data_IF_665054842119
#
_entry.id   IF_665054842119
#
_cell.length_a   1.000
_cell.length_b   1.000
_cell.length_c   1.000
_cell.angle_alpha   90.00
_cell.angle_beta   90.00
_cell.angle_gamma   90.00
#
_symmetry.space_group_name_H-M   'P 1'
#
loop_
_entity.id
_entity.type
_entity.pdbx_description
1 polymer ?
#
# COMPACT_ATOMS: atom_id res chain seq x y z
N UNK A 1 -23.68 -4.83 21.72
CA UNK A 1 -23.83 -5.85 21.88
C UNK A 1 -23.03 -7.07 20.63
N UNK A 2 -22.32 -7.73 20.86
CA UNK A 2 -21.87 -8.69 19.91
C UNK A 2 -22.73 -9.54 19.51
N UNK A 3 -22.91 -9.94 18.40
CA UNK A 3 -23.23 -10.93 17.65
C UNK A 3 -22.09 -11.87 16.65
N UNK A 4 -22.90 -13.48 16.28
CA UNK A 4 -21.39 -14.35 15.64
C UNK A 4 -21.06 -13.41 13.94
N UNK A 5 -20.16 -13.41 13.84
CA UNK A 5 -19.00 -12.66 12.30
C UNK A 5 -19.13 -11.31 12.66
N UNK A 6 -19.13 -10.62 13.96
CA UNK A 6 -18.57 -9.10 14.22
C UNK A 6 -17.19 -9.36 14.17
N UNK A 7 -16.56 -8.05 13.25
CA UNK A 7 -15.37 -7.81 13.41
C UNK A 7 -14.49 -6.83 14.69
N UNK A 8 -14.14 -7.79 15.23
CA UNK A 8 -13.76 -7.03 16.56
C UNK A 8 -12.07 -6.52 16.26
N UNK A 9 -11.90 -5.32 16.91
CA UNK A 9 -10.39 -4.63 17.85
C UNK A 9 -10.49 -4.24 18.91
N UNK A 10 -8.98 -4.57 19.29
CA UNK A 10 -8.65 -4.61 20.49
C UNK A 10 -8.98 -2.79 20.79
N UNK A 11 -9.16 -2.81 22.09
CA UNK A 11 -9.40 -1.17 23.09
C UNK A 11 -8.44 -1.51 23.72
N UNK A 12 -7.52 0.13 23.49
CA UNK A 12 -6.45 0.35 24.90
C UNK A 12 -7.57 0.57 26.16
N UNK A 13 -7.22 -0.07 27.19
CA UNK A 13 -8.11 0.46 28.29
C UNK A 13 -7.12 1.36 29.44
N UNK A 14 -7.91 2.44 29.17
CA UNK A 14 -7.46 3.76 29.72
C UNK A 14 -8.01 3.04 31.53
N UNK A 15 -7.38 2.95 32.32
CA UNK A 15 -7.17 2.69 33.53
C UNK A 15 -8.90 3.02 34.12
N UNK A 16 -8.91 0.97 35.54
CA UNK A 16 -9.62 1.33 36.04
C UNK A 16 -11.28 1.27 36.15
N UNK A 17 -11.56 0.01 35.61
CA UNK A 17 -12.60 -0.61 35.78
C UNK A 17 -12.30 -1.95 36.22
N UNK A 18 -12.55 -2.92 36.99
CA UNK A 18 -13.23 -4.60 37.03
C UNK A 18 -13.35 -4.69 35.68
N UNK A 19 -12.60 -4.78 35.02
CA UNK A 19 -13.01 -5.51 33.34
C UNK A 19 -13.25 -6.76 33.65
N UNK A 20 -15.05 -7.16 33.46
CA UNK A 20 -15.16 -8.20 32.42
C UNK A 20 -15.24 -8.52 31.16
N UNK A 21 -14.66 -10.15 31.53
CA UNK A 21 -14.08 -10.13 29.58
C UNK A 21 -14.24 -9.55 28.60
N UNK A 22 -15.46 -8.64 28.39
CA UNK A 22 -16.14 -8.04 26.89
C UNK A 22 -15.31 -6.38 26.92
N UNK A 23 -14.78 -5.99 28.09
CA UNK A 23 -13.79 -4.83 27.83
C UNK A 23 -12.40 -4.91 27.22
N UNK A 24 -12.21 -6.09 26.60
CA UNK A 24 -10.55 -5.78 25.86
C UNK A 24 -11.18 -5.94 24.11
N UNK A 25 -12.20 -5.86 23.89
CA UNK A 25 -12.67 -5.80 22.62
C UNK A 25 -13.66 -5.15 22.19
N UNK A 26 -14.01 -4.11 21.00
CA UNK A 26 -15.09 -3.58 20.91
C UNK A 26 -15.24 -4.06 19.06
N UNK A 27 -16.64 -3.79 18.88
CA UNK A 27 -16.36 -3.87 17.39
C UNK A 27 -15.56 -3.07 16.39
N UNK A 28 -14.97 -3.45 15.02
CA UNK A 28 -14.13 -2.71 14.36
C UNK A 28 -15.23 -1.30 13.91
N UNK A 29 -14.47 -0.13 14.22
CA UNK A 29 -15.51 0.93 13.71
C UNK A 29 -15.05 1.52 12.81
N UNK A 30 -13.62 1.02 11.90
CA UNK A 30 -12.83 2.11 10.89
C UNK A 30 -12.85 1.65 9.37
N UNK A 31 -12.61 1.65 8.43
CA UNK A 31 -12.40 0.85 7.45
C UNK A 31 -10.52 0.98 7.58
N UNK A 32 -9.98 -0.80 7.44
CA UNK A 32 -8.57 -0.98 7.55
C UNK A 32 -7.90 -0.97 9.02
N UNK A 33 -9.24 -0.99 9.71
CA UNK A 33 -8.20 -1.30 11.74
C UNK A 33 -6.94 -1.67 11.64
N UNK A 34 -5.96 -1.24 12.49
CA UNK A 34 -5.24 -1.68 12.53
C UNK A 34 -4.95 -2.43 13.85
N UNK A 35 -6.02 -1.95 14.31
CA UNK A 35 -6.08 -3.06 15.93
C UNK A 35 -7.30 -3.92 15.69
N UNK A 36 -7.54 -4.42 14.68
CA UNK A 36 -8.33 -5.96 14.28
C UNK A 36 -7.68 -7.15 14.73
N UNK A 37 -9.00 -8.04 15.39
CA UNK A 37 -7.81 -9.13 16.20
C UNK A 37 -8.57 -10.45 15.86
N UNK A 38 -9.70 -10.56 15.32
CA UNK A 38 -10.69 -10.89 15.13
C UNK A 38 -12.04 -11.32 14.64
N UNK A 39 -12.83 -12.21 14.89
CA UNK A 39 -14.07 -12.19 14.52
C UNK A 39 -14.90 -12.74 15.83
N UNK A 40 -16.03 -12.01 15.79
CA UNK A 40 -16.57 -12.36 17.18
C UNK A 40 -17.49 -13.74 16.59
N UNK A 41 -17.11 -15.05 18.01
CA UNK A 41 -17.86 -16.44 18.14
C UNK A 41 -18.29 -16.50 19.14
N UNK A 42 -19.22 -16.99 19.57
CA UNK A 42 -20.04 -17.57 20.74
C UNK A 42 -19.67 -18.80 21.16
N UNK A 43 -19.55 -18.74 22.61
CA UNK A 43 -19.11 -19.74 23.28
C UNK A 43 -20.05 -19.49 24.12
N UNK A 44 -20.80 -20.94 24.76
CA UNK A 44 -21.66 -20.76 25.77
C UNK A 44 -21.08 -20.86 27.25
N UNK A 45 -19.99 -21.18 27.45
CA UNK A 45 -19.03 -20.87 29.00
C UNK A 45 -18.76 -19.11 28.78
N UNK A 46 -18.09 -18.53 28.06
CA UNK A 46 -17.27 -17.40 28.04
C UNK A 46 -18.09 -16.24 27.22
N UNK A 47 -19.19 -16.54 26.73
CA UNK A 47 -20.24 -15.75 25.58
C UNK A 47 -19.00 -14.99 24.34
N UNK A 48 -19.09 -14.22 24.20
CA UNK A 48 -18.39 -13.75 22.65
C UNK A 48 -16.81 -13.48 22.89
N UNK A 49 -16.16 -14.40 21.58
CA UNK A 49 -14.50 -14.16 21.63
C UNK A 49 -14.44 -13.85 21.00
N UNK A 50 -12.75 -13.40 20.62
CA UNK A 50 -12.74 -12.94 19.26
C UNK A 50 -11.91 -14.43 19.05
N UNK A 51 -11.96 -15.03 17.48
CA UNK A 51 -11.37 -16.16 16.99
C UNK A 51 -10.57 -15.37 15.80
N UNK A 52 -8.73 -16.21 15.63
CA UNK A 52 -7.99 -15.68 15.08
C UNK A 52 -6.99 -16.59 14.52
N UNK A 53 -7.49 -17.35 14.50
CA UNK A 53 -7.26 -18.29 13.36
C UNK A 53 -8.32 -19.57 13.09
N UNK A 54 -8.66 -20.17 11.84
CA UNK A 54 -9.56 -21.18 11.67
C UNK A 54 -10.68 -20.70 10.13
N UNK A 55 -11.80 -21.10 10.02
CA UNK A 55 -12.75 -20.90 9.41
C UNK A 55 -14.14 -20.51 9.96
N UNK A 56 -14.89 -19.30 10.23
CA UNK A 56 -15.70 -18.59 10.72
C UNK A 56 -16.57 -17.99 10.23
N UNK A 57 -18.12 -18.06 10.38
CA UNK A 57 -19.07 -16.63 9.46
C UNK A 57 -18.29 -15.62 9.55
N UNK A 58 -18.37 -14.72 9.02
CA UNK A 58 -17.58 -13.16 8.96
C UNK A 58 -19.20 -12.29 8.29
N UNK A 59 -19.77 -11.14 9.26
CA UNK A 59 -19.78 -10.40 8.17
C UNK A 59 -19.80 -9.87 7.86
N UNK A 60 -20.27 -9.82 6.19
CA UNK A 60 -19.35 -8.44 5.16
C UNK A 60 -20.46 -7.49 4.18
N UNK A 61 -19.79 -6.63 3.71
CA UNK A 61 -20.72 -5.69 2.93
C UNK A 61 -20.23 -5.73 1.75
N UNK A 62 -20.71 -4.99 0.43
CA UNK A 62 -20.01 -4.98 -1.01
C UNK A 62 -20.16 -3.85 -0.96
N UNK A 63 -19.87 -2.78 0.03
CA UNK A 63 -19.39 -1.33 -0.15
C UNK A 63 -18.09 -1.28 -0.66
N UNK A 64 -16.91 -2.28 -1.15
CA UNK A 64 -16.05 -1.89 -1.93
C UNK A 64 -16.48 -3.25 -3.32
N UNK A 65 -17.42 -3.51 -3.18
CA UNK A 65 -17.59 -4.15 -4.52
C UNK A 65 -18.38 -5.73 -4.21
N UNK A 66 -18.52 -6.16 -5.26
CA UNK A 66 -19.19 -7.89 -5.06
C UNK A 66 -17.89 -8.55 -4.48
N UNK A 67 -17.86 -9.56 -3.46
CA UNK A 67 -16.93 -10.30 -3.07
C UNK A 67 -17.02 -11.65 -3.73
N UNK A 68 -15.48 -12.21 -4.04
CA UNK A 68 -15.43 -13.78 -4.82
C UNK A 68 -14.79 -14.40 -3.88
N UNK A 69 -14.70 -15.61 -4.01
CA UNK A 69 -14.04 -16.40 -2.80
C UNK A 69 -12.19 -16.35 -3.31
N UNK A 70 -11.31 -15.95 -2.08
CA UNK A 70 -9.86 -16.06 -2.33
C UNK A 70 -10.29 -14.38 -2.08
N UNK A 71 -11.40 -13.23 -1.86
CA UNK A 71 -10.64 -12.10 -1.95
C UNK A 71 -10.35 -11.53 -0.45
N UNK A 72 -9.64 -10.76 -0.16
CA UNK A 72 -8.97 -10.42 0.92
C UNK A 72 -10.44 -9.34 1.40
N UNK A 73 -10.48 -9.82 2.88
CA UNK A 73 -11.09 -9.10 3.84
C UNK A 73 -10.87 -7.82 5.00
N UNK A 74 -11.03 -6.67 4.78
CA UNK A 74 -10.88 -5.63 5.99
C UNK A 74 -11.91 -5.29 6.85
N UNK A 75 -11.34 -4.81 7.66
CA UNK A 75 -12.86 -4.12 8.40
C UNK A 75 -13.41 -2.74 7.93
N UNK A 76 -14.70 -2.52 7.64
CA UNK A 76 -15.18 -1.23 7.28
C UNK A 76 -15.50 -0.05 8.04
N UNK A 77 -16.44 1.24 7.34
CA UNK A 77 -16.51 1.98 8.61
C UNK A 77 -17.76 1.63 8.71
N UNK A 78 -18.45 0.49 8.54
CA UNK A 78 -19.76 -0.13 9.09
C UNK A 78 -19.54 -0.93 10.37
N UNK A 79 -19.63 -0.82 11.79
CA UNK A 79 -19.32 -1.26 13.17
C UNK A 79 -19.17 -2.89 13.04
N UNK A 80 -17.92 -3.25 13.31
CA UNK A 80 -18.22 -5.02 13.15
C UNK A 80 -18.30 -5.90 11.90
N UNK A 81 -18.06 -4.78 10.45
CA UNK A 81 -18.59 -5.25 9.22
C UNK A 81 -17.16 -5.54 8.51
N UNK A 82 -16.94 -6.35 7.54
CA UNK A 82 -16.13 -6.94 6.78
C UNK A 82 -16.37 -6.23 5.55
N UNK A 83 -15.09 -6.01 4.72
CA UNK A 83 -15.55 -5.47 3.34
C UNK A 83 -14.44 -5.89 2.23
N UNK A 84 -14.23 -6.03 1.33
CA UNK A 84 -13.01 -6.36 0.27
C UNK A 84 -12.41 -5.30 0.50
N UNK A 85 -11.20 -5.61 0.61
CA UNK A 85 -9.30 -5.06 0.87
C UNK A 85 -9.12 -4.81 -0.58
N UNK A 86 -8.88 -3.57 -1.13
CA UNK A 86 -8.42 -2.57 -2.52
C UNK A 86 -7.42 -1.73 -2.26
N UNK A 87 -6.99 -1.54 -0.93
CA UNK A 87 -5.73 -0.86 -1.14
C UNK A 87 -4.75 -1.89 0.14
N UNK A 88 -3.63 -1.25 0.02
CA UNK A 88 -2.71 -1.49 1.33
C UNK A 88 -3.43 -1.89 2.71
N UNK A 89 -3.15 -2.60 3.38
CA UNK A 89 -3.82 -2.53 4.82
C UNK A 89 -4.06 -4.10 5.54
N UNK A 90 -4.12 -3.94 6.99
CA UNK A 90 -4.52 -5.70 7.56
C UNK A 90 -6.06 -5.92 6.90
N UNK A 91 -5.77 -7.14 6.94
CA UNK A 91 -6.96 -8.11 6.40
C UNK A 91 -6.92 -9.55 7.62
N UNK A 92 -8.68 -9.30 7.92
CA UNK A 92 -8.97 -10.46 8.48
C UNK A 92 -8.70 -11.71 8.32
N UNK A 93 -8.57 -12.28 6.95
CA UNK A 93 -8.61 -13.40 6.38
C UNK A 93 -9.17 -13.54 4.46
N UNK A 94 -8.67 -14.43 4.14
CA UNK A 94 -9.81 -14.71 2.36
C UNK A 94 -10.53 -15.08 2.50
N UNK A 95 -12.31 -14.79 1.99
CA UNK A 95 -13.00 -15.19 2.47
C UNK A 95 -13.36 -16.64 1.19
N UNK A 96 -14.00 -17.67 1.56
CA UNK A 96 -14.28 -18.88 0.78
C UNK A 96 -15.39 -18.96 -0.23
N UNK A 97 -16.00 -17.83 0.07
CA UNK A 97 -17.34 -18.17 -0.61
C UNK A 97 -17.80 -16.20 -0.84
N UNK A 98 -18.56 -16.28 -2.37
CA UNK A 98 -18.77 -14.86 -2.94
C UNK A 98 -20.02 -14.65 -1.63
N UNK A 99 -20.11 -13.30 -2.45
CA UNK A 99 -21.05 -12.24 -1.66
C UNK A 99 -21.20 -11.77 -2.38
N UNK A 100 -22.64 -10.78 -3.03
CA UNK A 100 -23.05 -10.09 -3.56
C UNK A 100 -24.32 -9.61 -3.73
N UNK A 101 -24.67 -7.95 -3.77
CA UNK A 101 -25.76 -7.46 -2.90
C UNK A 101 -25.88 -6.31 -3.71
N UNK A 102 -26.66 -5.51 -5.12
CA UNK A 102 -27.10 -4.58 -5.11
C UNK A 102 -27.08 -3.26 -4.44
N UNK A 103 -27.44 -3.45 -2.97
CA UNK A 103 -26.98 -2.44 -1.96
C UNK A 103 -26.34 -2.46 -1.10
N UNK A 104 -24.85 -1.97 -1.33
CA UNK A 104 -23.63 -2.23 -0.34
C UNK A 104 -23.54 -1.72 0.75
N UNK A 105 -25.11 -1.74 1.71
CA UNK A 105 -25.21 -1.42 3.27
C UNK A 105 -25.88 -2.95 4.00
N UNK A 106 -25.96 -3.70 2.89
CA UNK A 106 -26.67 -4.83 2.88
C UNK A 106 -25.56 -6.33 3.97
N UNK A 107 -25.97 -6.45 5.47
CA UNK A 107 -24.77 -7.12 5.59
C UNK A 107 -25.26 -8.41 5.28
N UNK A 108 -23.83 -9.17 4.72
CA UNK A 108 -24.26 -10.81 4.78
C UNK A 108 -23.23 -11.17 5.64
N UNK A 109 -22.99 -13.02 5.71
CA UNK A 109 -22.53 -13.22 6.78
C UNK A 109 -22.21 -14.60 5.33
N UNK A 110 -20.51 -14.36 5.60
CA UNK A 110 -20.07 -15.60 4.52
C UNK A 110 -18.86 -16.18 5.53
N UNK A 111 -18.44 -17.68 4.78
CA UNK A 111 -17.32 -18.53 5.73
C UNK A 111 -15.77 -17.58 4.91
N UNK A 112 -15.16 -17.56 5.82
CA UNK A 112 -14.07 -16.33 5.80
C UNK A 112 -12.86 -17.25 6.48
N UNK A 113 -11.59 -17.86 6.08
CA UNK A 113 -10.85 -18.19 6.57
C UNK A 113 -9.91 -17.17 7.27
N UNK A 114 -9.89 -17.18 8.60
CA UNK A 114 -9.23 -16.31 9.18
C UNK A 114 -7.78 -16.41 9.16
N UNK A 115 -7.20 -15.47 9.49
CA UNK A 115 -5.64 -15.46 9.22
C UNK A 115 -5.17 -13.84 9.46
N UNK A 116 -5.22 -13.00 10.38
CA UNK A 116 -4.68 -12.09 10.58
C UNK A 116 -3.21 -11.51 9.83
N UNK A 117 -3.37 -10.91 8.76
CA UNK A 117 -2.08 -10.62 8.03
C UNK A 117 -2.71 -9.08 6.97
N UNK A 118 -0.91 -8.60 6.83
CA UNK A 118 -1.20 -7.12 5.94
C UNK A 118 -1.21 -7.58 4.88
N UNK A 119 -2.42 -7.58 4.09
CA UNK A 119 -2.29 -7.25 2.41
C UNK A 119 -2.11 -6.12 1.63
N UNK A 120 -0.91 -5.95 0.66
CA UNK A 120 -0.27 -5.05 0.06
C UNK A 120 -0.48 -5.80 -1.21
N UNK A 121 -1.65 -4.99 -1.96
CA UNK A 121 -1.76 -5.63 -3.47
C UNK A 121 -0.57 -4.94 -4.35
N UNK A 122 0.16 -4.31 -4.08
CA UNK A 122 1.53 -3.19 -4.50
C UNK A 122 2.75 -4.08 -4.22
N UNK A 123 2.43 -4.96 -3.05
CA UNK A 123 3.53 -4.98 -2.27
C UNK A 123 4.71 -6.21 -3.22
N UNK A 124 3.71 -6.89 -4.45
CA UNK A 124 4.62 -7.47 -5.37
C UNK A 124 5.37 -6.57 -6.69
N UNK A 125 5.87 -5.57 -6.08
CA UNK A 125 7.34 -5.01 -7.41
C UNK A 125 8.07 -6.23 -7.52
N UNK A 126 7.40 -7.76 -7.94
CA UNK A 126 7.95 -9.16 -8.53
C UNK A 126 8.39 -8.51 -10.06
N UNK A 127 9.48 -9.34 -10.24
CA UNK A 127 10.42 -9.56 -11.38
C UNK A 127 8.80 -10.31 -12.48
N UNK A 128 7.62 -9.81 -12.82
CA UNK A 128 6.39 -10.38 -13.36
C UNK A 128 5.95 -9.58 -14.13
N UNK A 129 6.68 -8.55 -14.43
CA UNK A 129 6.55 -7.18 -15.11
C UNK A 129 4.99 -6.40 -15.27
N UNK A 130 4.71 -6.40 -14.61
CA UNK A 130 3.19 -5.22 -13.51
C UNK A 130 3.69 -3.92 -13.50
N UNK A 131 4.65 -3.62 -13.96
CA UNK A 131 5.36 -2.41 -14.10
C UNK A 131 6.00 -1.61 -15.18
N UNK A 132 4.86 -0.37 -15.52
CA UNK A 132 5.82 -0.40 -17.04
C UNK A 132 6.25 1.14 -16.30
N UNK A 133 7.16 1.53 -16.81
CA UNK A 133 8.02 3.28 -16.76
C UNK A 133 7.48 3.77 -18.39
N UNK A 134 6.77 4.57 -18.58
CA UNK A 134 6.12 5.12 -19.62
C UNK A 134 6.47 6.24 -19.89
N UNK A 135 7.39 6.95 -20.73
CA UNK A 135 7.60 8.40 -21.10
C UNK A 135 6.22 9.20 -21.22
N UNK A 136 6.31 9.88 -19.86
CA UNK A 136 5.21 11.25 -20.15
C UNK A 136 5.71 12.73 -20.36
N UNK A 137 5.88 13.20 -21.21
CA UNK A 137 6.12 14.70 -22.34
C UNK A 137 7.85 14.31 -21.71
N UNK A 138 8.06 14.88 -21.02
CA UNK A 138 9.59 15.10 -20.49
C UNK A 138 10.46 14.13 -19.10
N UNK A 139 9.24 13.53 -18.58
CA UNK A 139 9.03 12.77 -17.52
C UNK A 139 9.13 11.18 -18.33
N UNK A 140 9.04 10.76 -16.51
CA UNK A 140 8.88 9.08 -16.58
C UNK A 140 7.87 8.59 -15.45
N UNK A 141 6.89 8.08 -15.83
CA UNK A 141 5.52 7.59 -14.84
C UNK A 141 6.03 6.08 -14.82
N UNK A 142 5.71 5.24 -13.49
CA UNK A 142 5.70 4.75 -12.78
C UNK A 142 3.87 3.69 -13.20
N UNK A 143 3.65 3.04 -14.22
CA UNK A 143 2.13 2.49 -14.38
C UNK A 143 1.96 1.37 -14.02
N UNK A 144 0.83 0.86 -13.36
CA UNK A 144 0.18 -0.76 -13.09
C UNK A 144 0.28 -1.15 -14.94
N UNK A 145 0.41 -2.13 -14.93
CA UNK A 145 0.45 -2.76 -16.70
C UNK A 145 -0.61 -2.73 -16.86
N UNK A 146 -1.48 -3.47 -15.69
CA UNK A 146 -2.62 -4.37 -16.47
C UNK A 146 -4.25 -2.95 -16.52
N UNK A 147 -3.80 -2.11 -15.05
CA UNK A 147 -4.86 -1.32 -15.21
C UNK A 147 -4.73 0.09 -15.44
N UNK A 148 -3.10 0.27 -16.15
CA UNK A 148 -2.68 2.18 -15.77
C UNK A 148 -2.86 3.10 -15.55
N UNK A 149 -3.27 2.76 -14.17
CA UNK A 149 -3.00 3.79 -12.65
C UNK A 149 -1.96 3.69 -12.50
N UNK A 150 -1.47 5.34 -12.25
CA UNK A 150 -0.39 5.75 -11.75
C UNK A 150 0.06 5.75 -10.72
N UNK A 151 1.03 4.87 -10.58
CA UNK A 151 2.11 4.24 -8.80
C UNK A 151 3.12 5.53 -8.93
N UNK A 152 2.23 6.35 -7.64
CA UNK A 152 2.60 7.46 -6.65
C UNK A 152 3.15 6.72 -5.74
N UNK A 153 5.14 6.49 -5.63
CA UNK A 153 4.67 5.90 -3.96
C UNK A 153 6.26 6.75 -3.87
N UNK A 154 6.64 7.22 -2.58
CA UNK A 154 7.79 8.28 -2.12
C UNK A 154 8.66 6.86 -1.44
N UNK A 155 9.87 6.95 -1.52
CA UNK A 155 10.80 5.95 -0.48
C UNK A 155 11.62 6.98 -0.13
N UNK A 156 11.95 6.69 1.35
CA UNK A 156 13.24 7.06 2.13
C UNK A 156 14.09 6.46 2.21
N UNK A 157 15.24 6.30 1.56
CA UNK A 157 16.57 5.64 2.03
C UNK A 157 17.99 6.09 2.66
N UNK A 158 18.11 5.67 3.43
CA UNK A 158 19.47 6.16 3.93
C UNK A 158 20.52 5.92 2.89
N UNK A 159 20.56 4.89 1.82
CA UNK A 159 21.90 4.51 0.96
C UNK A 159 20.20 2.97 0.07
N UNK A 160 20.84 3.51 -1.39
CA UNK A 160 20.58 2.19 -2.41
C UNK A 160 21.40 1.36 -3.00
N UNK A 161 21.47 0.00 -2.92
CA UNK A 161 22.66 -0.44 -3.90
C UNK A 161 21.43 -1.82 -5.15
N UNK A 162 21.96 -1.36 -6.16
CA UNK A 162 20.96 -2.09 -7.49
C UNK A 162 22.16 -2.29 -8.71
N UNK A 163 21.63 -3.40 -9.29
CA UNK A 163 22.88 -3.64 -10.12
C UNK A 163 21.76 -3.02 -11.50
N UNK A 164 21.00 -2.45 -11.55
CA UNK A 164 20.26 -1.62 -13.33
C UNK A 164 19.44 -0.83 -12.43
N UNK A 165 19.45 1.08 -12.65
CA UNK A 165 18.24 1.39 -12.26
C UNK A 165 17.70 2.43 -14.02
N UNK A 166 16.41 2.53 -13.85
CA UNK A 166 16.11 2.90 -14.69
C UNK A 166 14.86 3.79 -14.11
N UNK A 167 15.38 5.22 -14.23
CA UNK A 167 14.54 6.07 -13.50
C UNK A 167 14.35 7.26 -14.75
N UNK A 168 13.38 8.22 -14.64
CA UNK A 168 13.23 9.24 -15.33
C UNK A 168 13.59 10.54 -15.26
N UNK A 169 13.90 10.85 -14.08
CA UNK A 169 14.65 12.21 -13.35
C UNK A 169 15.45 11.62 -12.58
N UNK A 170 16.75 11.84 -12.12
CA UNK A 170 17.38 11.90 -11.19
C UNK A 170 17.67 13.23 -10.90
N UNK A 171 17.68 13.71 -9.83
CA UNK A 171 17.85 15.29 -9.13
C UNK A 171 18.52 14.28 -8.04
N UNK A 172 20.20 14.64 -8.13
CA UNK A 172 20.99 14.66 -7.13
C UNK A 172 21.75 15.79 -6.98
N UNK A 173 22.39 16.00 -5.69
CA UNK A 173 23.66 16.82 -5.00
C UNK A 173 25.11 16.57 -6.37
N UNK A 174 24.93 15.14 -6.12
CA UNK A 174 26.70 14.96 -6.60
C UNK A 174 26.00 13.18 -7.38
N UNK A 175 26.76 13.46 -8.52
CA UNK A 175 26.72 11.88 -9.50
C UNK A 175 27.97 11.43 -10.19
N UNK A 176 28.42 10.32 -9.47
CA UNK A 176 29.49 9.93 -9.54
C UNK A 176 29.68 9.02 -10.72
N UNK A 177 30.08 8.98 -11.97
CA UNK A 177 30.36 7.82 -12.67
C UNK A 177 31.33 7.13 -12.82
N UNK A 178 32.19 6.03 -12.77
CA UNK A 178 33.09 5.77 -12.72
C UNK A 178 34.42 6.55 -12.29
N UNK A 179 34.02 7.13 -11.21
CA UNK A 179 34.97 8.03 -9.92
C UNK A 179 35.38 9.37 -10.33
N UNK A 180 34.36 9.86 -11.25
CA UNK A 180 34.40 11.07 -12.17
C UNK A 180 33.31 11.93 -11.78
N UNK A 181 33.28 13.64 -10.81
CA UNK A 181 32.30 13.69 -10.55
C UNK A 181 31.16 14.66 -11.83
N UNK A 182 30.52 14.24 -12.49
CA UNK A 182 29.39 14.91 -13.84
C UNK A 182 29.40 16.36 -13.63
N UNK A 183 29.09 16.71 -12.82
CA UNK A 183 28.66 18.20 -12.66
C UNK A 183 29.78 19.07 -12.52
N UNK A 184 31.02 18.43 -11.81
CA UNK A 184 32.32 19.08 -12.14
C UNK A 184 33.11 19.38 -13.69
N UNK A 185 33.17 18.40 -14.02
CA UNK A 185 33.59 17.63 -15.42
C UNK A 185 32.65 18.39 -16.23
N UNK A 186 31.61 18.68 -16.56
CA UNK A 186 30.50 19.69 -17.45
C UNK A 186 30.90 21.03 -16.86
N UNK A 187 31.54 21.62 -15.47
CA UNK A 187 31.42 22.90 -15.71
C UNK A 187 32.83 23.79 -16.00
N UNK A 188 34.12 22.23 -16.02
CA UNK A 188 35.29 22.50 -16.94
C UNK A 188 35.01 22.50 -18.17
N UNK A 189 34.57 21.75 -19.23
CA UNK A 189 34.34 21.85 -20.00
C UNK A 189 33.69 22.56 -20.70
N UNK A 190 32.83 23.45 -19.98
CA UNK A 190 32.18 24.79 -20.42
C UNK A 190 33.14 25.62 -20.09
N UNK A 191 33.85 25.87 -19.20
CA UNK A 191 34.74 26.82 -19.18
C UNK A 191 36.31 26.95 -20.33
N UNK A 192 36.15 25.67 -20.79
CA UNK A 192 37.29 25.39 -21.76
C UNK A 192 36.74 26.18 -23.15
N UNK A 193 35.30 25.65 -23.37
CA UNK A 193 34.57 25.95 -24.96
C UNK A 193 34.16 27.50 -25.03
N UNK A 194 34.26 28.11 -23.69
CA UNK A 194 33.91 29.73 -23.52
C UNK A 194 35.22 30.30 -23.61
N UNK A 195 36.13 29.53 -23.46
CA UNK A 195 37.67 30.33 -23.47
C UNK A 195 38.18 29.90 -25.12
N UNK A 196 38.03 28.75 -25.99
CA UNK A 196 38.49 28.30 -27.21
C UNK A 196 37.31 29.50 -28.29
N UNK A 197 35.92 29.79 -28.33
CA UNK A 197 35.22 31.19 -28.55
C UNK A 197 36.18 31.73 -28.68
N UNK A 198 36.34 32.63 -27.55
CA UNK A 198 37.12 34.09 -27.48
C UNK A 198 38.26 34.50 -28.48
N UNK A 199 38.99 32.96 -28.42
CA UNK A 199 40.22 32.51 -28.98
C UNK A 199 39.61 32.74 -30.59
N UNK A 200 38.66 32.21 -30.84
CA UNK A 200 38.37 32.08 -32.63
C UNK A 200 37.92 33.60 -32.87
N UNK A 201 37.24 34.24 -32.17
CA UNK A 201 36.87 35.72 -32.18
C UNK A 201 38.14 36.47 -32.44
N UNK A 202 39.04 36.47 -31.45
CA UNK A 202 40.54 36.79 -31.56
C UNK A 202 41.01 36.84 -33.04
N UNK A 203 41.03 35.71 -33.36
CA UNK A 203 41.66 35.40 -34.60
C UNK A 203 40.50 36.20 -35.80
N UNK A 204 39.72 35.60 -36.06
CA UNK A 204 38.78 36.15 -36.77
C UNK A 204 38.73 37.77 -36.91
N UNK A 205 38.55 38.29 -35.99
CA UNK A 205 39.09 39.94 -35.73
C UNK A 205 40.27 40.43 -36.38
N UNK A 206 41.20 39.79 -36.18
CA UNK A 206 42.81 40.00 -37.13
C UNK A 206 43.11 39.67 -38.18
N UNK A 207 41.97 38.80 -38.96
CA UNK A 207 41.98 38.26 -40.49
C UNK A 207 40.40 39.38 -41.13
N UNK A 208 40.40 40.21 -40.61
CA UNK A 208 39.16 41.49 -41.17
C UNK A 208 40.23 42.87 -41.55
#
# INVERSE_FOLDING_TARGET
SFEVGDLLSITESSESAQATESARFTKSQKAYDQNIVGVAEYNETDGYRPTFAGVFETKVSTINGSIKAGDPITSSDIPGVGMKATKAGQIIGKTLEPYDNPDPNVIGKILVFINLSWYDPDVYLTSTGELKIVASGSSYIAQHTTTGNIIDKIGAFAELVTGKLRVGLIETKKLIVDGVDLLQEMRELKAENNALQARIEAIESKLK
#
